data_IF_284063869093
#
_entry.id   IF_284063869093
#
_cell.length_a   1.000
_cell.length_b   1.000
_cell.length_c   1.000
_cell.angle_alpha   90.00
_cell.angle_beta   90.00
_cell.angle_gamma   90.00
#
_symmetry.space_group_name_H-M   'P 1'
#
loop_
_entity.id
_entity.type
_entity.pdbx_description
1 polymer ?
#
# COMPACT_ATOMS: atom_id res chain seq x y z
N UNK A 1 11.12 17.21 -9.71
CA UNK A 1 10.34 16.00 -9.31
C UNK A 1 8.95 15.65 -8.71
N UNK A 2 7.94 15.22 -9.50
CA UNK A 2 6.60 15.59 -9.07
C UNK A 2 6.87 14.41 -7.56
N UNK A 3 6.05 15.34 -6.59
CA UNK A 3 5.93 14.16 -5.06
C UNK A 3 5.20 13.05 -4.98
N UNK A 4 4.65 12.19 -6.08
CA UNK A 4 4.26 11.42 -6.10
C UNK A 4 5.56 10.25 -6.14
N UNK A 5 7.05 10.61 -6.99
CA UNK A 5 7.99 9.70 -6.81
C UNK A 5 8.77 9.68 -5.77
N UNK A 6 8.28 10.00 -4.66
CA UNK A 6 8.91 10.34 -3.18
C UNK A 6 8.42 9.18 -2.28
N UNK A 7 6.82 9.85 -2.68
CA UNK A 7 6.36 8.66 -1.20
C UNK A 7 6.71 7.22 -1.10
N UNK A 8 6.82 6.46 -2.19
CA UNK A 8 7.82 4.90 -2.03
C UNK A 8 8.55 5.06 -1.45
N UNK A 9 10.08 5.95 -1.97
CA UNK A 9 11.37 5.95 -1.47
C UNK A 9 11.27 5.99 0.26
N UNK A 10 10.61 6.73 0.78
CA UNK A 10 10.14 7.23 1.83
C UNK A 10 9.67 6.33 3.16
N UNK A 11 8.43 6.24 2.24
CA UNK A 11 8.07 4.93 2.96
C UNK A 11 8.61 3.19 3.13
N UNK A 12 9.86 3.17 2.15
CA UNK A 12 10.40 1.90 2.05
C UNK A 12 11.66 2.45 3.35
N UNK A 13 11.98 3.32 2.64
CA UNK A 13 13.30 3.71 4.44
C UNK A 13 12.69 3.78 5.37
N UNK A 14 11.65 4.65 5.44
CA UNK A 14 11.37 4.12 7.12
C UNK A 14 10.73 2.70 7.50
N UNK A 15 9.79 2.02 6.36
CA UNK A 15 9.44 0.92 7.48
C UNK A 15 10.60 -0.35 7.22
N UNK A 16 10.89 -0.37 6.09
CA UNK A 16 12.13 -1.37 6.13
C UNK A 16 13.58 -1.40 6.52
N UNK A 17 14.24 0.43 6.64
CA UNK A 17 15.54 0.55 6.64
C UNK A 17 15.20 1.03 8.60
N UNK A 18 14.16 2.10 8.88
CA UNK A 18 13.96 2.22 9.97
C UNK A 18 12.82 1.70 10.94
N UNK A 19 12.84 0.62 10.62
CA UNK A 19 12.13 -0.66 11.20
C UNK A 19 10.77 -0.13 11.96
N UNK A 20 10.07 1.14 11.06
CA UNK A 20 9.18 2.13 11.55
C UNK A 20 8.01 0.71 11.79
N UNK A 21 7.26 1.30 13.47
CA UNK A 21 6.02 0.19 13.61
C UNK A 21 4.88 0.12 12.80
N UNK A 22 4.32 -0.94 12.34
CA UNK A 22 3.23 -0.88 10.99
C UNK A 22 2.05 -1.10 11.75
N UNK A 23 2.01 -2.08 12.66
CA UNK A 23 1.11 -3.31 13.36
C UNK A 23 0.40 -2.24 14.09
N UNK A 24 0.10 -0.78 13.71
CA UNK A 24 -0.37 0.16 15.20
C UNK A 24 -1.33 0.66 13.96
N UNK A 25 -2.42 1.27 13.88
CA UNK A 25 -3.05 2.08 13.43
C UNK A 25 -2.65 3.46 13.56
N UNK A 26 -2.65 4.45 12.55
CA UNK A 26 -2.82 5.78 12.32
C UNK A 26 -4.17 6.66 12.46
N UNK A 27 -4.22 8.09 13.37
CA UNK A 27 -5.59 8.80 12.90
C UNK A 27 -4.94 9.84 12.15
N UNK A 28 -5.84 10.57 11.29
CA UNK A 28 -5.57 11.09 10.52
C UNK A 28 -5.79 12.76 10.98
N UNK A 29 -5.16 13.70 11.34
CA UNK A 29 -5.27 14.93 12.02
C UNK A 29 -6.25 15.73 11.84
N UNK A 30 -7.07 15.51 9.91
CA UNK A 30 -7.91 16.34 9.58
C UNK A 30 -9.07 15.43 9.03
N UNK A 31 -9.92 15.78 9.59
CA UNK A 31 -11.11 14.50 8.58
C UNK A 31 -11.64 16.22 8.12
N UNK A 32 -11.36 15.90 6.33
CA UNK A 32 -12.32 16.93 5.73
C UNK A 32 -14.04 16.23 5.64
N UNK A 33 -14.50 16.26 5.97
CA UNK A 33 -16.04 16.86 6.79
C UNK A 33 -17.06 15.51 6.69
N UNK A 34 -16.28 14.39 6.25
CA UNK A 34 -17.25 13.06 6.18
C UNK A 34 -16.69 11.78 6.76
N UNK A 35 -15.75 11.71 7.68
CA UNK A 35 -14.95 10.22 8.26
C UNK A 35 -15.35 10.57 9.84
N UNK A 36 -15.52 8.97 10.39
CA UNK A 36 -15.27 9.08 12.05
C UNK A 36 -13.84 9.66 12.35
N UNK A 37 -13.71 10.72 13.25
CA UNK A 37 -12.49 11.08 13.67
C UNK A 37 -11.42 9.93 14.22
N UNK A 38 -11.88 8.75 15.00
CA UNK A 38 -11.83 7.61 15.47
C UNK A 38 -11.58 6.51 14.25
N UNK A 39 -11.41 6.48 12.98
CA UNK A 39 -11.42 5.51 11.95
C UNK A 39 -9.95 5.60 12.21
N UNK A 40 -9.88 3.89 12.66
CA UNK A 40 -8.13 3.69 12.48
C UNK A 40 -7.70 3.16 11.22
N UNK A 41 -7.10 3.55 10.32
CA UNK A 41 -6.19 3.64 9.07
C UNK A 41 -4.87 3.13 9.45
N UNK A 42 -4.52 1.57 8.82
CA UNK A 42 -3.42 0.77 8.76
C UNK A 42 -2.62 1.27 7.67
N UNK A 43 -1.36 1.38 8.04
CA UNK A 43 -0.33 1.21 6.77
C UNK A 43 -0.55 0.58 5.27
N UNK A 44 -1.25 -0.83 5.73
CA UNK A 44 -1.34 -1.93 4.92
C UNK A 44 -2.35 -1.50 3.96
N UNK A 45 -3.27 -0.55 4.66
CA UNK A 45 -5.18 0.01 3.74
C UNK A 45 -4.07 0.44 2.54
N UNK A 46 -3.15 1.90 3.19
CA UNK A 46 -2.44 2.42 1.94
C UNK A 46 -1.79 1.70 1.00
N UNK A 47 -1.11 0.84 1.73
CA UNK A 47 -0.14 -0.16 0.42
C UNK A 47 -0.81 -0.52 -1.14
N UNK A 48 -2.06 -1.17 -0.21
CA UNK A 48 -2.94 -1.49 -1.41
C UNK A 48 -3.70 -0.81 -2.09
N UNK A 49 -3.26 0.32 -1.79
CA UNK A 49 -3.69 1.06 -2.93
C UNK A 49 -2.46 1.83 -4.01
N UNK A 50 -1.19 1.58 -3.90
CA UNK A 50 -0.06 1.95 -4.34
C UNK A 50 -0.27 0.21 -5.65
N UNK A 51 -0.09 0.63 -7.10
CA UNK A 51 -0.68 -0.25 -8.31
C UNK A 51 0.62 0.48 -8.84
N UNK A 52 1.75 -0.21 -9.43
CA UNK A 52 3.09 -0.43 -10.47
C UNK A 52 3.06 -1.47 -11.74
N UNK A 53 3.50 -1.43 -12.19
CA UNK A 53 4.27 -2.02 -13.29
C UNK A 53 5.19 -3.45 -12.74
N UNK A 54 4.26 -4.54 -13.03
CA UNK A 54 5.24 -6.02 -11.99
C UNK A 54 6.99 -5.75 -12.80
N UNK A 55 7.63 -6.25 -11.38
CA UNK A 55 8.92 -6.51 -11.55
C UNK A 55 9.70 -4.64 -11.53
N UNK A 56 8.85 -3.76 -11.70
CA UNK A 56 9.19 -2.35 -11.95
C UNK A 56 10.09 -2.37 -10.22
N UNK A 57 10.74 -1.33 -10.36
CA UNK A 57 11.75 -1.00 -9.29
C UNK A 57 10.53 -0.81 -7.52
N UNK A 58 9.71 -0.14 -8.39
CA UNK A 58 8.56 0.35 -7.52
C UNK A 58 7.96 -0.42 -6.59
N UNK A 59 7.33 -1.62 -7.74
CA UNK A 59 7.13 -2.98 -7.51
C UNK A 59 7.97 -3.71 -6.25
N UNK A 60 9.38 -3.89 -6.57
CA UNK A 60 10.41 -4.33 -6.09
C UNK A 60 10.33 -3.90 -4.62
N UNK A 61 10.26 -2.59 -4.60
CA UNK A 61 10.24 -1.93 -2.78
C UNK A 61 9.42 -2.10 -2.38
N UNK A 62 8.05 -2.19 -3.31
CA UNK A 62 6.74 -2.60 -2.47
C UNK A 62 6.71 -3.42 -1.48
N UNK A 63 7.23 -5.27 -2.49
CA UNK A 63 7.18 -6.27 -2.16
C UNK A 63 8.32 -6.06 -0.90
N UNK A 64 9.23 -5.58 -0.89
CA UNK A 64 10.02 -5.31 0.61
C UNK A 64 9.54 -4.68 1.49
N UNK A 65 8.78 -3.86 1.57
CA UNK A 65 7.91 -3.39 2.50
C UNK A 65 6.48 -4.49 2.73
N UNK A 66 6.15 -5.19 1.79
CA UNK A 66 5.33 -6.68 2.30
C UNK A 66 6.16 -7.60 3.14
N UNK A 67 7.34 -7.33 2.92
CA UNK A 67 8.06 -8.83 3.24
C UNK A 67 8.22 -7.86 4.84
N UNK A 68 8.51 -6.68 5.15
CA UNK A 68 8.74 -6.30 6.42
C UNK A 68 7.43 -6.04 7.23
N UNK A 69 6.28 -5.78 6.42
CA UNK A 69 4.74 -6.16 7.21
C UNK A 69 4.63 -7.08 7.52
N UNK A 70 5.09 -8.49 7.06
CA UNK A 70 4.73 -10.29 7.22
C UNK A 70 5.69 -9.93 8.69
N UNK A 71 7.24 -9.63 8.67
CA UNK A 71 7.91 -9.42 9.94
C UNK A 71 6.90 -9.16 11.39
N UNK A 72 6.27 -8.17 10.98
CA UNK A 72 5.99 -7.32 12.07
C UNK A 72 4.20 -7.80 12.15
N UNK A 73 3.77 -9.00 11.64
CA UNK A 73 2.87 -9.74 11.75
C UNK A 73 1.16 -9.14 10.84
N UNK A 74 1.61 -8.30 10.50
CA UNK A 74 0.71 -7.50 9.56
C UNK A 74 0.42 -8.45 8.08
N UNK A 75 -0.91 -8.69 7.49
CA UNK A 75 -0.37 -9.40 6.53
C UNK A 75 -1.16 -8.89 5.40
N UNK A 76 -0.27 -8.08 4.16
CA UNK A 76 -0.39 -7.43 3.64
C UNK A 76 -1.43 -8.01 2.41
N UNK A 77 -1.58 -10.10 1.89
CA UNK A 77 -2.24 -10.78 1.19
C UNK A 77 -3.36 -10.81 1.42
N UNK A 78 -4.13 -10.75 2.64
CA UNK A 78 -5.25 -10.72 3.02
C UNK A 78 -6.06 -9.63 3.53
N UNK A 79 -5.07 -9.00 3.19
CA UNK A 79 -6.29 -7.55 3.65
C UNK A 79 -6.84 -6.80 2.18
N UNK A 80 -8.19 -6.36 2.02
CA UNK A 80 -8.68 -6.33 0.83
C UNK A 80 -8.03 -5.34 -0.28
N UNK A 81 -8.33 -5.45 -1.39
CA UNK A 81 -8.41 -4.34 -1.87
C UNK A 81 -9.10 -3.32 -2.65
N UNK A 82 -9.54 -2.37 -1.95
CA UNK A 82 -10.68 -1.37 -2.01
C UNK A 82 -10.65 -1.27 -3.47
N UNK A 83 -11.72 -1.34 -3.56
CA UNK A 83 -12.70 -1.31 -4.80
C UNK A 83 -12.18 -0.60 -5.90
N UNK A 84 -12.14 0.87 -5.78
CA UNK A 84 -11.56 1.70 -6.33
C UNK A 84 -10.21 1.55 -6.99
N UNK A 85 -9.18 0.85 -6.12
CA UNK A 85 -7.99 0.39 -6.69
C UNK A 85 -8.07 -0.86 -7.33
N UNK A 86 -9.08 -1.62 -7.48
CA UNK A 86 -9.52 -3.16 -8.12
C UNK A 86 -10.12 -2.89 -9.30
N UNK A 87 -10.91 -1.38 -9.81
CA UNK A 87 -11.53 -1.37 -10.53
C UNK A 87 -10.16 -0.16 -11.49
N UNK A 88 -9.53 0.40 -11.03
CA UNK A 88 -8.39 0.84 -11.53
C UNK A 88 -7.17 -0.24 -12.39
N UNK A 89 -6.89 -1.15 -11.44
CA UNK A 89 -6.23 -2.36 -12.13
C UNK A 89 -6.87 -3.07 -13.45
N UNK A 90 -7.80 -3.40 -13.10
CA UNK A 90 -8.81 -3.86 -14.18
C UNK A 90 -8.93 -2.77 -15.24
N UNK A 91 -8.96 -1.74 -15.28
CA UNK A 91 -8.54 -0.51 -16.42
C UNK A 91 -7.62 -0.55 -17.07
N UNK A 92 -6.27 -0.69 -15.83
CA UNK A 92 -4.96 -0.41 -16.88
C UNK A 92 -4.50 -2.35 -17.33
N UNK A 93 -5.22 -3.11 -16.65
CA UNK A 93 -4.98 -4.50 -17.74
C UNK A 93 -6.08 -5.60 -17.60
N UNK A 94 -6.86 -5.14 -18.50
CA UNK A 94 -8.07 -5.66 -18.79
C UNK A 94 -7.99 -6.92 -19.07
N UNK A 95 -7.25 -7.95 -19.65
CA UNK A 95 -6.67 -9.35 -20.07
C UNK A 95 -6.19 -9.85 -19.11
N UNK A 96 -5.58 -9.15 -18.33
CA UNK A 96 -4.33 -9.96 -17.16
C UNK A 96 -4.66 -9.26 -15.59
N UNK A 97 -6.00 -8.62 -15.08
CA UNK A 97 -5.81 -8.63 -13.74
C UNK A 97 -6.01 -9.46 -12.24
N UNK A 98 -6.23 -10.84 -13.16
CA UNK A 98 -6.59 -11.93 -12.17
C UNK A 98 -5.47 -12.22 -11.92
N UNK A 99 -3.99 -12.15 -12.84
CA UNK A 99 -2.92 -12.50 -12.41
C UNK A 99 -1.90 -11.78 -11.88
N UNK A 100 -2.53 -10.35 -12.15
CA UNK A 100 -2.17 -9.58 -11.42
C UNK A 100 -2.14 -9.22 -10.31
N UNK A 101 -3.08 -9.17 -10.01
CA UNK A 101 -3.83 -9.01 -8.03
C UNK A 101 -2.58 -10.40 -7.45
N UNK A 102 -2.25 -11.06 -7.84
CA UNK A 102 -1.84 -12.22 -6.78
C UNK A 102 -0.16 -12.05 -6.95
N UNK A 103 0.39 -11.13 -7.68
CA UNK A 103 1.81 -10.96 -7.78
C UNK A 103 1.58 -9.25 -7.27
N UNK A 104 0.68 -8.03 -6.83
CA UNK A 104 0.59 -7.00 -6.60
C UNK A 104 1.15 -6.66 -5.44
#
# INVERSE_FOLDING_TARGET
MPLWVVGMEYAHYLIVEKKAKVSEPYYRETNYGQGDPYEEFFPVNILRTWVYDLDSERHKLKMEIVEEFARQGVNYWDTEINKSTLEGIKKRYPDTWEEYIKKY
#
